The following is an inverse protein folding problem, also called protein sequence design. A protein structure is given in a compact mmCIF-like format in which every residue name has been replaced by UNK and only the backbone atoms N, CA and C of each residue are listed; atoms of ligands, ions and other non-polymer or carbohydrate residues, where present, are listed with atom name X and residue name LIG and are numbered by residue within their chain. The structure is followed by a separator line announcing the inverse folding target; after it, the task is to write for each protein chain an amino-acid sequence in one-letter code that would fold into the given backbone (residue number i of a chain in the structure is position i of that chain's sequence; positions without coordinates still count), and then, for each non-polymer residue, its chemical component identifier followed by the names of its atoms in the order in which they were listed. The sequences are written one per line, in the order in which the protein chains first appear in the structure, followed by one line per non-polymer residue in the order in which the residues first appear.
data_IF_849414566294
#
_entry.id   IF_849414566294
#
_cell.length_a   1.000
_cell.length_b   1.000
_cell.length_c   1.000
_cell.angle_alpha   90.00
_cell.angle_beta   90.00
_cell.angle_gamma   90.00
#
_symmetry.space_group_name_H-M   'P 1'
#
loop_
_entity.id
_entity.type
_entity.pdbx_description
1 polymer ?
#
# COMPACT_ATOMS: atom_id res chain seq x y z
N UNK A 1 -8.37 13.48 11.12
CA UNK A 1 -7.73 12.51 10.80
C UNK A 1 -8.57 11.91 9.30
N UNK A 2 -7.09 11.43 8.83
CA UNK A 2 -7.30 10.55 7.19
C UNK A 2 -8.18 9.22 7.54
N UNK A 3 -9.06 9.09 6.91
CA UNK A 3 -10.30 7.83 6.61
C UNK A 3 -9.33 6.96 6.54
N UNK A 4 -9.45 6.12 7.40
CA UNK A 4 -8.64 4.43 7.47
C UNK A 4 -9.76 3.44 6.54
N UNK A 5 -9.37 4.14 5.74
CA UNK A 5 -10.37 2.71 4.47
C UNK A 5 -9.38 1.10 4.02
N UNK A 6 -9.95 0.08 4.24
CA UNK A 6 -9.22 -1.23 3.80
C UNK A 6 -9.72 -1.39 2.31
N UNK A 7 -7.91 -1.09 1.56
CA UNK A 7 -8.25 -2.58 0.61
C UNK A 7 -8.20 -3.40 0.48
N UNK A 8 -8.70 -4.18 -0.63
CA UNK A 8 -8.93 -5.47 -0.71
C UNK A 8 -8.25 -6.04 -2.30
N UNK A 9 -7.32 -6.55 -2.28
CA UNK A 9 -6.78 -7.33 -3.33
C UNK A 9 -5.48 -6.18 -3.93
N UNK A 10 -4.70 -6.80 -4.71
CA UNK A 10 -3.89 -6.32 -5.47
C UNK A 10 -4.24 -5.13 -6.15
N UNK A 11 -5.24 -5.15 -7.09
CA UNK A 11 -5.79 -4.36 -7.96
C UNK A 11 -6.17 -3.27 -7.53
N UNK A 12 -7.29 -3.23 -6.09
CA UNK A 12 -7.56 -1.81 -5.26
C UNK A 12 -6.32 -1.32 -5.17
N UNK A 13 -5.71 -1.85 -4.53
CA UNK A 13 -3.81 -1.32 -3.90
C UNK A 13 -3.36 -0.88 -4.95
N UNK A 14 -2.86 -1.43 -5.94
CA UNK A 14 -1.99 -1.00 -6.68
C UNK A 14 -3.13 0.64 -7.36
N UNK A 15 -4.14 0.42 -7.74
CA UNK A 15 -4.98 1.68 -7.95
C UNK A 15 -4.76 2.47 -6.92
N UNK A 16 -4.98 2.84 -6.15
CA UNK A 16 -4.96 3.45 -5.19
C UNK A 16 -3.37 4.16 -5.07
N UNK A 17 -2.73 3.36 -4.96
CA UNK A 17 -1.18 3.79 -4.60
C UNK A 17 -0.58 4.30 -6.01
N UNK A 18 -1.40 4.00 -7.02
CA UNK A 18 -0.37 4.49 -8.49
C UNK A 18 0.80 3.31 -8.53
N UNK A 19 0.88 2.58 -8.07
CA UNK A 19 2.66 1.96 -7.86
C UNK A 19 2.35 0.62 -8.55
N UNK A 20 2.87 -0.38 -8.89
CA UNK A 20 2.67 -1.93 -9.62
C UNK A 20 3.38 -2.59 -8.57
N UNK A 21 2.38 -3.72 -8.29
CA UNK A 21 2.66 -4.52 -7.46
C UNK A 21 4.21 -5.18 -7.57
N UNK A 22 4.99 -5.28 -8.02
CA UNK A 22 6.43 -5.84 -7.80
C UNK A 22 7.25 -4.36 -7.37
N UNK A 23 7.18 -2.71 -7.80
CA UNK A 23 7.80 -1.61 -7.19
C UNK A 23 7.13 -2.25 -5.58
N UNK A 24 5.78 -2.13 -5.30
CA UNK A 24 5.53 -2.51 -3.99
C UNK A 24 5.81 -3.01 -2.83
N UNK A 25 6.42 -4.68 -3.96
CA UNK A 25 6.74 -5.70 -2.84
C UNK A 25 8.69 -5.00 -2.57
N UNK A 26 9.43 -4.11 -3.90
CA UNK A 26 10.64 -4.09 -3.98
C UNK A 26 10.63 -2.88 -2.79
N UNK A 27 9.90 -2.10 -2.32
CA UNK A 27 9.99 -1.22 -1.74
C UNK A 27 9.63 -1.45 -0.10
N UNK A 28 8.73 -2.65 0.18
CA UNK A 28 8.11 -2.87 1.35
C UNK A 28 7.23 -1.74 1.64
N UNK A 29 6.09 -2.05 0.77
CA UNK A 29 4.85 -0.98 1.23
C UNK A 29 3.78 -1.74 2.33
N UNK A 30 3.17 -1.50 2.92
CA UNK A 30 2.22 -1.78 3.56
C UNK A 30 1.34 -2.61 3.14
N UNK A 31 1.50 -3.91 2.92
CA UNK A 31 0.29 -5.05 2.32
C UNK A 31 0.49 -6.06 2.95
N UNK A 32 -0.84 -6.78 3.72
CA UNK A 32 -0.92 -7.36 4.49
C UNK A 32 -1.59 -9.22 4.07
N UNK A 33 -1.14 -10.45 4.56
CA UNK A 33 -1.99 -11.66 4.04
C UNK A 33 -3.49 -10.84 4.99
N UNK A 34 -4.78 -11.27 4.17
CA UNK A 34 -6.11 -10.73 4.92
C UNK A 34 -6.67 -12.29 4.39
N UNK A 35 -7.25 -12.61 5.39
CA UNK A 35 -8.19 -13.76 5.53
C UNK A 35 -9.23 -14.13 4.10
N UNK A 36 -9.11 -14.85 3.27
CA UNK A 36 -9.76 -14.76 1.85
C UNK A 36 -11.52 -15.37 2.00
N UNK A 37 -11.70 -16.57 3.23
CA UNK A 37 -13.08 -16.18 3.73
C UNK A 37 -13.58 -15.31 4.43
N UNK A 38 -12.77 -14.27 5.23
CA UNK A 38 -13.71 -12.79 5.42
C UNK A 38 -13.83 -11.81 3.92
N UNK A 39 -12.61 -11.75 3.39
CA UNK A 39 -12.67 -11.04 2.60
C UNK A 39 -13.03 -10.85 1.13
N UNK A 40 -14.33 -12.04 0.48
CA UNK A 40 -14.31 -12.09 -0.47
C UNK A 40 -13.74 -12.91 -1.31
N UNK A 41 -13.24 -13.26 -0.78
CA UNK A 41 -11.71 -14.51 -1.92
C UNK A 41 -10.48 -13.30 -1.85
N UNK A 42 -10.56 -12.69 -1.47
CA UNK A 42 -8.72 -11.49 -1.79
C UNK A 42 -7.98 -12.18 -0.32
N UNK A 43 -6.76 -12.53 -1.00
CA UNK A 43 -6.19 -12.99 -0.22
C UNK A 43 -5.01 -11.84 0.74
N UNK A 44 -5.15 -10.57 0.31
CA UNK A 44 -4.04 -9.18 0.25
C UNK A 44 -4.52 -8.54 0.73
N UNK A 45 -4.79 -7.37 1.91
CA UNK A 45 -5.79 -6.10 2.13
C UNK A 45 -4.15 -5.24 2.60
N UNK A 46 -4.56 -3.90 1.90
CA UNK A 46 -4.03 -2.49 2.89
C UNK A 46 -4.50 -1.59 3.57
N UNK A 47 -4.01 -0.33 4.42
CA UNK A 47 -4.66 0.88 4.75
C UNK A 47 -4.61 1.74 4.12
N UNK A 48 -5.10 2.35 3.65
CA UNK A 48 -5.15 3.72 3.08
C UNK A 48 -4.12 4.99 3.43
N UNK A 49 -4.12 5.03 5.02
CA UNK A 49 -3.56 5.77 5.86
C UNK A 49 -2.01 5.55 6.03
N UNK A 50 -1.58 4.32 6.28
CA UNK A 50 -0.48 3.53 6.21
C UNK A 50 0.30 3.64 4.38
N UNK A 51 -0.71 3.53 3.55
CA UNK A 51 0.07 3.30 2.11
C UNK A 51 0.54 4.75 2.08
N UNK A 52 -0.71 6.04 2.63
CA UNK A 52 0.44 7.22 1.82
C UNK A 52 1.52 7.46 3.10
N UNK A 53 1.05 6.97 4.43
CA UNK A 53 2.30 7.79 5.50
C UNK A 53 3.45 6.70 4.73
N UNK A 54 3.49 5.52 4.46
CA UNK A 54 4.84 5.21 3.77
C UNK A 54 5.40 5.60 2.19
N UNK A 55 4.49 5.86 1.34
CA UNK A 55 4.51 6.99 0.15
C UNK A 55 5.02 8.45 0.52
N UNK A 56 4.97 9.21 1.43
CA UNK A 56 5.58 10.00 1.97
C UNK A 56 6.46 10.25 2.54
N UNK A 57 6.74 8.84 3.33
CA UNK A 57 8.34 8.37 3.88
C UNK A 57 9.47 8.42 2.07
N UNK A 58 9.37 7.49 1.73
CA UNK A 58 9.77 7.55 0.27
C UNK A 58 10.01 8.54 -0.96
N UNK A 59 9.05 9.33 -0.48
CA UNK A 59 9.41 11.00 -1.27
C UNK A 59 10.28 11.72 -0.39
N UNK A 60 10.35 11.81 0.73
CA UNK A 60 11.34 12.67 1.75
C UNK A 60 12.54 11.66 1.59
N UNK A 61 12.93 10.60 1.38
CA UNK A 61 14.15 9.63 0.97
C UNK A 61 14.69 10.13 0.17
N UNK A 62 13.80 10.12 -1.15
CA UNK A 62 14.15 10.01 -2.42
C UNK A 62 14.86 11.82 -2.60
N UNK A 63 14.39 12.56 -1.49
CA UNK A 63 14.42 13.99 -1.85
C UNK A 63 16.34 13.98 -0.74
N UNK A 64 16.10 13.41 -0.05
CA UNK A 64 17.60 13.27 0.26
C UNK A 64 18.78 12.92 -0.18
N UNK A 65 18.47 11.80 -1.12
CA UNK A 65 19.33 11.50 -2.01
C UNK A 65 20.06 12.41 -3.03
N UNK A 66 19.38 13.27 -3.37
CA UNK A 66 19.55 14.02 -4.32
C UNK A 66 20.37 15.33 -3.96
N UNK A 67 20.24 15.64 -2.74
CA UNK A 67 21.16 17.10 -2.32
C UNK A 67 22.36 16.56 -1.91
#
# INVERSE_FOLDING_TARGET
MPERNLLLGWAKICAYAKVSRLLMIRYGYPVYDCDRAVHHGYGVCAYTDELDAHKAQLERLGKKRGA
#
